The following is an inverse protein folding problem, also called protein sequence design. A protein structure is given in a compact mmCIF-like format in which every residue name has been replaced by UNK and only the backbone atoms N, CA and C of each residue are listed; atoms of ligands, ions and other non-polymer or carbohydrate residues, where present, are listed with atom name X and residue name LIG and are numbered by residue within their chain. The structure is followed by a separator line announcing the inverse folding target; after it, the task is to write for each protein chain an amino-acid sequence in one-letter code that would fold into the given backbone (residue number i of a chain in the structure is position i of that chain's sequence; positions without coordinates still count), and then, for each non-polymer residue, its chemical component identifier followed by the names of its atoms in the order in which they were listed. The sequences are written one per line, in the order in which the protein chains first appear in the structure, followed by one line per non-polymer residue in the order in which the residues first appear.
data_IF_836134219676
#
_entry.id   IF_836134219676
#
_cell.length_a   1.000
_cell.length_b   1.000
_cell.length_c   1.000
_cell.angle_alpha   90.00
_cell.angle_beta   90.00
_cell.angle_gamma   90.00
#
_symmetry.space_group_name_H-M   'P 1'
#
loop_
_entity.id
_entity.type
_entity.pdbx_description
1 polymer ?
#
# COMPACT_ATOMS: atom_id res chain seq x y z
N UNK A 1 8.35 -14.51 22.65
CA UNK A 1 9.14 -14.85 21.30
C UNK A 1 8.94 -13.23 20.85
N UNK A 2 9.90 -12.64 21.00
CA UNK A 2 10.09 -11.30 20.60
C UNK A 2 10.33 -10.84 19.05
N UNK A 3 9.34 -10.45 18.20
CA UNK A 3 8.89 -10.22 16.50
C UNK A 3 10.07 -9.46 16.32
N UNK A 4 11.19 -9.70 15.60
CA UNK A 4 11.61 -8.36 15.09
C UNK A 4 11.34 -8.14 13.74
N UNK A 5 10.62 -7.03 13.98
CA UNK A 5 10.20 -6.12 12.67
C UNK A 5 10.83 -5.53 12.34
N UNK A 6 11.53 -6.03 10.92
CA UNK A 6 12.39 -5.15 10.09
C UNK A 6 12.23 -4.14 9.27
N UNK A 7 12.49 -3.05 9.65
CA UNK A 7 11.71 -1.80 9.49
C UNK A 7 12.28 -1.37 8.07
N UNK A 8 11.23 -1.17 7.30
CA UNK A 8 10.23 0.04 6.14
C UNK A 8 12.24 0.76 5.94
N UNK A 9 12.83 1.18 6.07
CA UNK A 9 14.17 1.96 5.62
C UNK A 9 14.86 1.53 4.28
N UNK A 10 14.93 0.20 4.34
CA UNK A 10 15.27 -0.62 2.74
C UNK A 10 14.30 -0.71 1.95
N UNK A 11 13.25 -0.63 1.99
CA UNK A 11 11.96 -1.16 1.46
C UNK A 11 11.13 -0.21 -0.29
N UNK A 12 11.60 0.77 0.60
CA UNK A 12 11.38 2.12 -0.49
C UNK A 12 12.30 2.10 -1.39
N UNK A 13 13.57 1.34 -0.81
CA UNK A 13 14.98 1.33 -2.14
C UNK A 13 14.90 0.06 -2.76
N UNK A 14 13.58 -0.59 -2.90
CA UNK A 14 13.75 -1.99 -3.33
C UNK A 14 12.48 -1.99 -4.48
N UNK A 15 12.01 -0.99 -4.72
CA UNK A 15 11.40 -0.91 -6.04
C UNK A 15 11.66 -0.18 -7.33
N UNK A 16 13.34 0.53 -6.96
CA UNK A 16 14.26 0.39 -7.57
C UNK A 16 15.06 -0.36 -7.91
N UNK A 17 15.25 -1.41 -8.93
CA UNK A 17 15.92 -3.00 -9.13
C UNK A 17 18.01 -2.22 -8.52
N UNK A 18 17.69 -3.72 -8.58
CA UNK A 18 19.52 -3.37 -8.78
C UNK A 18 20.18 -2.26 -9.55
N UNK A 19 20.65 -1.53 -8.77
CA UNK A 19 21.48 -0.70 -9.47
C UNK A 19 22.83 -0.53 -9.56
N UNK A 20 23.76 -1.32 -10.56
CA UNK A 20 24.91 -1.61 -10.84
C UNK A 20 25.39 0.15 -10.77
N UNK A 21 26.01 0.45 -10.17
CA UNK A 21 26.58 2.16 -10.20
C UNK A 21 26.48 2.90 -11.13
N UNK A 22 25.10 3.43 -11.89
CA UNK A 22 25.00 4.42 -12.81
C UNK A 22 25.42 5.36 -12.25
N UNK A 23 25.94 6.21 -12.79
CA UNK A 23 26.94 7.41 -13.17
C UNK A 23 25.47 8.50 -12.21
N UNK A 24 25.53 8.97 -11.12
CA UNK A 24 24.49 10.53 -10.91
C UNK A 24 24.04 11.33 -11.80
N UNK A 25 23.89 11.30 -13.46
CA UNK A 25 23.47 12.14 -14.52
C UNK A 25 22.08 10.73 -15.02
N UNK A 26 21.10 10.79 -13.84
CA UNK A 26 20.50 10.50 -14.55
C UNK A 26 19.18 11.72 -14.47
N UNK A 27 19.07 12.43 -15.56
CA UNK A 27 18.27 13.66 -15.30
C UNK A 27 17.00 13.15 -14.94
N UNK A 28 16.55 14.14 -13.82
CA UNK A 28 15.29 14.26 -12.92
C UNK A 28 14.34 13.82 -14.50
N UNK A 29 13.44 12.44 -14.48
CA UNK A 29 11.99 12.50 -14.73
C UNK A 29 11.67 14.22 -14.93
N UNK A 30 11.05 14.43 -16.32
CA UNK A 30 9.54 15.85 -16.84
C UNK A 30 8.71 15.25 -15.86
N UNK A 31 8.55 14.48 -13.81
CA UNK A 31 7.70 14.85 -13.70
C UNK A 31 6.92 15.19 -12.86
N UNK A 32 6.51 16.55 -14.08
CA UNK A 32 5.56 17.65 -13.76
C UNK A 32 4.38 16.87 -13.75
N UNK A 33 3.62 16.73 -12.47
CA UNK A 33 2.60 16.40 -12.62
C UNK A 33 2.08 14.80 -12.45
N UNK A 34 3.02 13.57 -12.76
CA UNK A 34 2.24 12.37 -12.23
C UNK A 34 1.78 11.88 -10.80
N UNK A 35 1.17 11.09 -11.16
CA UNK A 35 -0.20 11.02 -9.73
C UNK A 35 0.06 9.65 -9.62
N UNK A 36 -0.12 9.43 -8.11
CA UNK A 36 0.23 7.71 -7.42
C UNK A 36 -1.10 7.64 -6.83
N UNK A 37 -1.86 6.74 -7.30
CA UNK A 37 -2.99 5.44 -6.79
C UNK A 37 -2.64 5.02 -5.31
N UNK A 38 -2.83 5.44 -4.11
CA UNK A 38 -2.55 4.72 -3.24
C UNK A 38 -3.81 4.04 -2.47
N UNK A 39 -4.07 2.77 -2.43
CA UNK A 39 -4.67 2.05 -1.78
C UNK A 39 -4.90 1.62 -0.19
N UNK A 40 -5.51 2.07 0.27
CA UNK A 40 -5.77 1.84 2.13
C UNK A 40 -6.87 0.79 2.19
N UNK A 41 -6.99 0.08 3.02
CA UNK A 41 -8.02 -0.56 3.66
C UNK A 41 -8.74 0.71 4.44
N UNK A 42 -10.38 0.58 4.42
CA UNK A 42 -11.00 1.83 5.30
C UNK A 42 -10.26 1.43 6.91
N UNK A 43 -10.50 0.79 7.73
CA UNK A 43 -10.47 0.28 8.77
C UNK A 43 -8.93 -0.57 9.15
N UNK A 44 -8.17 -0.32 10.24
CA UNK A 44 -7.26 -0.41 10.82
C UNK A 44 -5.76 -0.27 9.74
N UNK A 45 -5.82 0.79 9.03
CA UNK A 45 -4.39 1.11 8.39
C UNK A 45 -3.71 0.96 9.33
N UNK A 46 -2.22 0.82 9.00
CA UNK A 46 -0.77 1.15 9.55
C UNK A 46 -0.40 2.35 9.54
N UNK A 47 -0.71 3.49 10.61
CA UNK A 47 -0.24 4.97 10.31
C UNK A 47 0.80 5.11 9.67
N UNK A 48 1.82 4.88 10.50
CA UNK A 48 3.81 5.05 9.67
C UNK A 48 3.78 4.67 8.45
N UNK A 49 3.42 3.26 8.42
CA UNK A 49 3.70 2.91 6.54
C UNK A 49 2.76 3.87 5.84
N UNK A 50 1.46 4.16 6.09
CA UNK A 50 0.80 5.05 5.00
C UNK A 50 1.66 6.64 4.99
N UNK A 51 1.74 6.97 6.28
CA UNK A 51 2.09 8.40 6.50
C UNK A 51 3.24 8.97 5.69
N UNK A 52 4.43 7.89 6.14
CA UNK A 52 6.14 7.41 5.10
C UNK A 52 5.56 7.59 4.27
N UNK A 53 5.05 6.53 3.23
CA UNK A 53 4.86 6.81 2.03
C UNK A 53 4.18 8.24 1.14
N UNK A 54 3.15 8.69 2.17
CA UNK A 54 2.30 9.29 1.65
C UNK A 54 3.33 10.52 1.31
N UNK A 55 4.17 11.13 2.47
CA UNK A 55 4.76 12.45 2.67
C UNK A 55 6.16 11.78 1.44
N UNK A 56 6.12 11.09 1.95
CA UNK A 56 7.99 10.36 1.14
C UNK A 56 7.28 10.89 -0.92
N UNK A 57 6.40 10.57 -1.28
CA UNK A 57 6.05 10.49 -2.70
C UNK A 57 5.95 12.06 -3.10
N UNK A 58 5.01 12.98 -1.86
CA UNK A 58 4.56 13.87 -2.19
C UNK A 58 6.05 14.83 -2.64
N UNK A 59 6.80 14.21 -1.64
CA UNK A 59 8.26 15.33 -1.77
C UNK A 59 9.15 15.59 -2.63
N UNK A 60 8.41 14.06 -3.81
CA UNK A 60 9.64 13.84 -4.87
C UNK A 60 8.69 14.18 -6.07
N UNK A 61 7.36 15.07 -5.61
CA UNK A 61 6.75 15.99 -6.55
C UNK A 61 5.40 15.36 -6.75
N UNK A 62 5.10 14.25 -6.34
CA UNK A 62 3.89 13.35 -6.84
C UNK A 62 2.15 13.75 -6.24
N UNK A 63 1.45 14.17 -6.96
CA UNK A 63 0.15 13.69 -6.11
C UNK A 63 -0.32 12.39 -5.73
N UNK A 64 -0.52 12.42 -4.34
CA UNK A 64 -1.22 11.02 -4.48
C UNK A 64 -2.82 10.99 -3.94
N UNK A 65 -3.12 10.02 -4.74
CA UNK A 65 -4.75 10.12 -4.51
C UNK A 65 -4.83 8.80 -3.53
N UNK A 66 -5.69 9.11 -2.34
CA UNK A 66 -5.59 8.23 -1.35
C UNK A 66 -7.12 7.47 -1.37
N UNK A 67 -7.15 6.14 -1.71
CA UNK A 67 -8.54 5.51 -2.30
C UNK A 67 -8.96 4.41 -1.33
N UNK A 68 -10.21 4.02 -1.25
CA UNK A 68 -10.22 2.61 -0.33
C UNK A 68 -11.48 2.82 -0.67
N UNK A 69 -12.10 1.79 0.20
CA UNK A 69 -13.46 0.61 -0.21
C UNK A 69 -15.09 2.18 -0.40
N UNK A 70 -14.80 3.00 0.74
CA UNK A 70 -15.77 4.31 0.68
C UNK A 70 -15.08 5.66 0.50
N UNK A 71 -15.92 6.49 0.79
CA UNK A 71 -15.29 7.98 0.80
C UNK A 71 -15.51 8.40 2.30
N UNK A 72 -14.39 9.89 2.24
CA UNK A 72 -14.27 10.28 3.89
C UNK A 72 -13.35 10.17 3.81
N UNK A 73 -12.80 9.52 5.76
CA UNK A 73 -11.68 9.30 5.87
C UNK A 73 -11.75 7.69 6.54
N UNK A 74 -10.29 7.44 6.43
CA UNK A 74 -10.18 5.47 6.86
C UNK A 74 -9.70 5.64 8.19
N UNK A 75 -9.73 4.83 9.20
CA UNK A 75 -8.98 4.79 10.24
C UNK A 75 -7.65 3.88 10.42
N UNK A 76 -7.22 4.87 11.27
CA UNK A 76 -5.65 3.75 11.71
C UNK A 76 -5.37 3.36 12.95
N UNK A 77 -4.20 3.07 12.80
CA UNK A 77 -3.56 2.17 14.06
C UNK A 77 -2.14 2.16 14.01
N UNK A 78 -1.46 2.15 15.26
CA UNK A 78 -0.08 2.11 15.66
C UNK A 78 0.31 3.12 16.04
N UNK A 79 0.20 4.07 16.87
CA UNK A 79 0.53 5.54 17.54
C UNK A 79 1.07 5.93 16.22
N UNK A 80 1.91 7.18 17.01
CA UNK A 80 2.79 7.80 15.89
C UNK A 80 3.81 7.44 15.38
N UNK A 81 4.59 8.02 14.57
CA UNK A 81 6.10 7.52 13.72
C UNK A 81 6.78 7.18 14.56
N UNK A 82 7.00 8.41 15.47
CA UNK A 82 8.11 8.18 16.41
C UNK A 82 8.28 6.77 17.12
N UNK A 83 6.87 6.49 17.77
CA UNK A 83 6.73 5.11 18.18
C UNK A 83 7.00 4.16 17.72
N UNK A 84 6.80 4.12 16.30
CA UNK A 84 7.48 3.05 15.57
C UNK A 84 9.05 2.69 14.81
N UNK A 85 10.03 4.20 15.08
CA UNK A 85 10.89 3.61 14.80
C UNK A 85 11.81 3.00 15.59
N UNK A 86 12.33 1.93 15.63
CA UNK A 86 13.24 0.93 16.77
C UNK A 86 14.76 1.61 16.81
N UNK A 87 15.53 2.64 15.95
CA UNK A 87 16.41 2.89 16.42
C UNK A 87 16.68 4.46 16.69
N UNK A 88 16.44 5.26 16.06
CA UNK A 88 15.71 6.93 16.66
C UNK A 88 15.37 7.56 15.58
N UNK A 89 14.32 8.75 16.19
CA UNK A 89 13.47 9.83 15.43
C UNK A 89 14.52 10.35 14.89
N UNK A 90 15.77 10.72 15.12
CA UNK A 90 16.48 11.58 14.64
C UNK A 90 17.53 10.92 13.40
N UNK A 91 17.52 9.71 13.86
CA UNK A 91 18.06 8.40 12.19
C UNK A 91 17.42 8.42 10.88
N UNK A 92 15.23 8.66 11.32
CA UNK A 92 14.58 8.43 10.62
C UNK A 92 14.96 9.99 9.70
N UNK A 93 14.83 10.97 10.66
CA UNK A 93 14.32 12.09 9.85
C UNK A 93 15.26 12.12 8.55
N UNK A 94 16.72 11.82 9.49
CA UNK A 94 17.72 11.89 8.52
C UNK A 94 17.92 11.17 7.00
N UNK A 95 17.29 9.79 7.10
CA UNK A 95 17.20 9.32 6.29
C UNK A 95 15.99 9.50 5.53
N UNK A 96 14.73 9.87 5.93
CA UNK A 96 13.91 10.53 5.01
C UNK A 96 14.11 11.47 4.35
N UNK A 97 14.81 12.79 4.82
CA UNK A 97 16.05 14.11 4.15
C UNK A 97 16.80 13.50 3.54
N UNK A 98 17.48 12.37 3.39
CA UNK A 98 18.64 11.76 2.38
C UNK A 98 18.04 10.90 1.37
N UNK A 99 16.76 10.62 1.57
CA UNK A 99 15.89 9.77 0.22
C UNK A 99 15.35 10.68 -0.60
N UNK A 100 14.26 11.44 -0.08
CA UNK A 100 13.30 12.61 -0.69
C UNK A 100 13.44 14.16 -0.63
N UNK A 101 14.66 14.29 -0.29
CA UNK A 101 15.39 15.99 -0.37
C UNK A 101 14.67 16.68 0.48
N UNK A 102 13.64 16.41 1.36
CA UNK A 102 12.83 17.35 2.04
C UNK A 102 13.11 17.16 3.76
N UNK A 103 13.03 17.47 4.44
CA UNK A 103 13.18 17.38 6.08
C UNK A 103 11.79 16.77 6.28
N UNK A 104 11.23 16.18 7.14
CA UNK A 104 10.66 15.31 8.02
C UNK A 104 9.58 15.98 8.54
N UNK A 105 8.37 16.57 8.17
CA UNK A 105 7.33 17.57 9.32
C UNK A 105 7.17 17.17 10.70
N UNK A 106 7.19 17.42 11.87
CA UNK A 106 6.80 16.89 13.22
C UNK A 106 5.59 16.76 13.09
N UNK A 107 4.67 17.72 12.66
CA UNK A 107 3.04 17.84 12.17
C UNK A 107 2.56 16.49 11.87
N UNK A 108 3.53 15.53 11.02
CA UNK A 108 3.25 14.51 10.36
C UNK A 108 3.44 13.23 10.93
N UNK A 109 4.06 13.77 12.56
CA UNK A 109 4.34 12.64 13.31
C UNK A 109 3.40 11.75 14.28
N UNK A 110 2.05 12.60 14.89
CA UNK A 110 1.15 12.14 15.68
C UNK A 110 -0.38 11.18 14.79
N UNK A 111 -0.30 10.02 14.96
CA UNK A 111 -1.72 9.22 14.39
C UNK A 111 -2.81 10.36 14.21
N UNK A 112 -3.55 9.94 13.03
CA UNK A 112 -4.59 10.91 13.18
C UNK A 112 -5.61 9.98 11.88
N UNK A 113 -7.14 10.45 11.53
CA UNK A 113 -7.82 9.79 10.40
C UNK A 113 -7.09 10.28 9.01
N UNK A 114 -7.42 9.19 8.10
CA UNK A 114 -6.24 9.59 7.04
C UNK A 114 -7.77 10.15 6.05
N UNK A 115 -7.79 10.95 5.30
CA UNK A 115 -8.58 12.15 4.26
C UNK A 115 -8.37 10.66 2.90
N UNK A 116 -9.85 10.95 2.23
CA UNK A 116 -9.80 10.07 1.13
C UNK A 116 -9.92 10.62 0.08
N UNK A 117 -9.67 10.75 -1.02
CA UNK A 117 -9.89 11.14 -2.31
C UNK A 117 -11.08 10.50 -3.22
N UNK A 118 -11.41 9.44 -2.56
CA UNK A 118 -12.60 8.84 -3.08
C UNK A 118 -12.36 7.26 -3.32
N UNK A 119 -13.07 6.83 -3.58
CA UNK A 119 -13.40 5.08 -3.90
C UNK A 119 -12.49 4.07 -5.00
N UNK A 120 -12.29 2.84 -4.53
CA UNK A 120 -11.28 2.53 -5.59
C UNK A 120 -11.81 1.83 -6.52
N UNK A 121 -13.27 1.92 -6.66
CA UNK A 121 -14.84 1.50 -7.34
C UNK A 121 -15.07 2.90 -8.32
N UNK A 122 -14.66 3.58 -7.88
CA UNK A 122 -15.26 4.61 -8.80
C UNK A 122 -13.54 5.05 -10.46
N UNK A 123 -12.73 4.25 -9.73
CA UNK A 123 -11.45 4.86 -10.54
C UNK A 123 -11.50 3.73 -12.36
N UNK A 124 -12.42 4.62 -13.16
CA UNK A 124 -12.20 3.86 -14.22
C UNK A 124 -11.02 3.31 -15.38
N UNK A 125 -9.90 4.31 -14.69
CA UNK A 125 -8.28 3.25 -15.73
C UNK A 125 -7.09 4.06 -14.93
N UNK A 126 -5.88 4.05 -15.40
CA UNK A 126 -5.03 3.94 -14.80
C UNK A 126 -3.89 5.31 -15.47
N UNK A 127 -4.60 5.36 -16.36
CA UNK A 127 -3.49 6.63 -17.58
C UNK A 127 -3.25 8.14 -16.63
N UNK A 128 -4.07 8.45 -15.76
CA UNK A 128 -2.98 9.47 -15.03
C UNK A 128 -2.35 8.93 -14.10
N UNK A 129 -2.00 7.85 -13.52
CA UNK A 129 -1.12 7.35 -12.31
C UNK A 129 -0.01 6.65 -12.98
N UNK A 130 1.27 6.85 -12.46
CA UNK A 130 2.55 6.40 -12.93
C UNK A 130 2.88 4.85 -11.83
N UNK A 131 1.95 4.63 -10.51
CA UNK A 131 2.04 3.42 -9.85
C UNK A 131 0.93 3.46 -8.73
N UNK A 132 0.53 2.18 -8.46
CA UNK A 132 -0.17 1.72 -7.36
C UNK A 132 0.78 1.57 -5.79
N UNK A 133 0.27 2.31 -4.86
CA UNK A 133 0.85 2.03 -3.53
C UNK A 133 0.44 1.24 -2.66
N UNK A 134 0.55 0.42 -2.07
CA UNK A 134 -0.59 -0.16 -0.87
C UNK A 134 0.39 -0.23 0.32
N UNK A 135 0.29 0.68 1.49
CA UNK A 135 0.60 0.31 2.88
C UNK A 135 -0.10 -0.39 3.29
N UNK A 136 0.60 -0.97 4.53
CA UNK A 136 -0.09 -2.12 5.16
C UNK A 136 -0.98 -1.75 6.46
N UNK A 137 -1.29 -2.92 7.11
CA UNK A 137 -1.95 -2.31 8.19
C UNK A 137 -3.21 -4.19 8.53
N UNK A 138 -3.75 -4.27 9.45
CA UNK A 138 -4.26 -5.40 9.26
C UNK A 138 -5.78 -5.57 8.67
N UNK A 139 -6.02 -4.47 8.61
CA UNK A 139 -7.62 -4.43 7.90
C UNK A 139 -7.07 -4.76 6.26
N UNK A 140 -5.94 -4.71 5.59
CA UNK A 140 -5.47 -4.86 4.11
C UNK A 140 -6.22 -6.37 3.54
N UNK A 141 -5.79 -7.17 4.69
CA UNK A 141 -6.31 -8.43 4.39
C UNK A 141 -7.43 -8.73 4.30
N UNK A 142 -8.25 -8.24 4.28
CA UNK A 142 -10.11 -8.25 3.78
C UNK A 142 -10.45 -7.74 2.64
N UNK A 143 -9.13 -7.07 2.33
CA UNK A 143 -9.50 -7.09 0.35
C UNK A 143 -8.27 -8.15 -0.35
N UNK A 144 -8.26 -8.98 -0.20
CA UNK A 144 -7.40 -10.32 -0.86
C UNK A 144 -8.86 -10.69 -2.14
N UNK A 145 -8.50 -11.05 -3.50
CA UNK A 145 -9.22 -10.82 -4.00
C UNK A 145 -9.60 -12.38 -4.55
N UNK A 146 -9.60 -13.47 -3.41
CA UNK A 146 -10.05 -14.50 -3.50
C UNK A 146 -10.55 -14.81 -1.37
N UNK A 147 -10.45 -13.74 -1.00
CA UNK A 147 -10.41 -13.76 0.22
C UNK A 147 -12.17 -14.08 0.75
N UNK A 148 -12.60 -14.57 1.76
CA UNK A 148 -14.15 -14.25 2.49
C UNK A 148 -14.39 -13.06 2.78
N UNK A 149 -15.15 -12.52 2.16
CA UNK A 149 -16.00 -11.00 3.00
C UNK A 149 -16.80 -11.18 3.40
N UNK A 150 -16.29 -10.12 4.87
CA UNK A 150 -17.20 -10.05 5.59
C UNK A 150 -17.09 -8.31 5.98
N UNK A 151 -18.43 -8.21 6.87
CA UNK A 151 -18.59 -6.54 7.49
C UNK A 151 -17.34 -6.09 8.26
N UNK A 152 -16.52 -5.21 7.60
CA UNK A 152 -15.27 -4.63 8.49
C UNK A 152 -15.65 -3.53 9.29
N UNK A 153 -14.93 -3.38 10.53
CA UNK A 153 -15.16 -2.21 11.84
C UNK A 153 -13.66 -2.53 12.08
N UNK A 154 -13.22 -1.16 12.53
CA UNK A 154 -12.26 -0.77 13.03
C UNK A 154 -12.02 -1.48 14.57
N UNK A 155 -10.80 -2.22 14.89
CA UNK A 155 -10.47 -3.08 15.94
C UNK A 155 -10.87 -2.03 17.22
N UNK A 156 -9.91 -1.18 16.76
CA UNK A 156 -9.17 -0.10 17.97
C UNK A 156 -11.12 0.45 18.44
N UNK A 157 -12.24 0.80 18.08
CA UNK A 157 -13.10 1.62 18.21
C UNK A 157 -14.22 0.90 16.88
N UNK A 158 -14.92 -0.70 17.41
CA UNK A 158 -15.82 -1.17 17.25
C UNK A 158 -17.15 -0.42 16.62
N UNK A 159 -17.59 -0.55 15.59
CA UNK A 159 -18.98 0.16 15.24
C UNK A 159 -18.99 1.45 14.63
N UNK A 160 -17.95 1.83 14.99
CA UNK A 160 -17.56 3.58 14.62
C UNK A 160 -17.64 4.04 13.27
N UNK A 161 -17.22 2.41 12.47
CA UNK A 161 -17.56 2.71 11.25
C UNK A 161 -17.53 0.92 10.62
N UNK A 162 -18.39 0.43 9.50
CA UNK A 162 -18.79 -0.43 9.39
C UNK A 162 -18.59 -0.38 7.68
N UNK A 163 -17.78 -0.98 7.18
CA UNK A 163 -17.77 -1.34 5.59
C UNK A 163 -18.20 -2.61 5.28
N UNK A 164 -19.23 -2.63 4.79
CA UNK A 164 -20.45 -3.79 4.55
C UNK A 164 -19.42 -4.62 3.36
N UNK A 165 -19.72 -6.05 3.98
CA UNK A 165 -18.79 -6.72 2.95
C UNK A 165 -19.15 -7.08 1.39
N UNK A 166 -20.32 -6.61 1.00
CA UNK A 166 -20.39 -6.31 -0.20
C UNK A 166 -19.27 -5.27 -1.09
N UNK A 167 -18.60 -4.01 -0.53
CA UNK A 167 -18.50 -2.92 -0.79
C UNK A 167 -16.64 -3.18 -0.64
N UNK A 168 -16.52 -4.00 0.63
CA UNK A 168 -14.95 -4.76 0.82
C UNK A 168 -14.74 -5.62 -0.41
N UNK A 169 -15.75 -6.41 -0.74
CA UNK A 169 -15.78 -7.36 -1.94
C UNK A 169 -15.44 -6.78 -3.35
N UNK A 170 -16.57 -5.56 -3.81
CA UNK A 170 -16.42 -4.63 -4.87
C UNK A 170 -14.99 -4.45 -5.16
N UNK A 171 -14.18 -3.83 -4.00
CA UNK A 171 -13.28 -3.10 -3.73
C UNK A 171 -11.64 -4.05 -4.14
N UNK A 172 -11.99 -5.07 -3.24
CA UNK A 172 -11.26 -6.16 -3.83
C UNK A 172 -11.22 -6.70 -5.31
N UNK A 173 -11.93 -6.94 -6.17
CA UNK A 173 -12.08 -7.11 -7.25
C UNK A 173 -11.74 -5.88 -8.34
N UNK A 174 -12.16 -4.65 -7.82
CA UNK A 174 -11.24 -3.66 -8.64
C UNK A 174 -10.12 -3.26 -8.29
N UNK A 175 -9.91 -3.80 -7.18
CA UNK A 175 -7.99 -3.39 -6.72
C UNK A 175 -7.41 -4.46 -7.67
N UNK A 176 -8.04 -5.95 -7.73
CA UNK A 176 -7.30 -6.60 -8.61
C UNK A 176 -6.89 -6.23 -10.21
N UNK A 177 -7.94 -5.85 -10.67
CA UNK A 177 -8.11 -5.30 -11.86
C UNK A 177 -7.35 -4.21 -11.83
N UNK A 178 -7.05 -3.39 -11.33
CA UNK A 178 -6.47 -2.20 -11.61
C UNK A 178 -4.89 -3.02 -11.45
N UNK A 179 -4.55 -3.79 -10.23
CA UNK A 179 -3.17 -4.61 -10.28
C UNK A 179 -3.05 -4.55 -11.76
N UNK A 180 -3.57 -5.58 -12.45
CA UNK A 180 -3.62 -6.45 -13.86
C UNK A 180 -3.39 -5.33 -15.04
N UNK A 181 -3.80 -4.05 -14.79
CA UNK A 181 -3.98 -2.46 -15.83
C UNK A 181 -2.40 -2.42 -15.62
N UNK A 182 -1.92 -2.13 -14.30
CA UNK A 182 -0.45 -1.18 -13.97
C UNK A 182 0.53 -2.23 -14.44
N UNK A 183 0.30 -3.89 -14.56
CA UNK A 183 1.31 -4.17 -14.32
C UNK A 183 1.68 -4.64 -16.15
N UNK A 184 0.18 -4.93 -16.65
CA UNK A 184 0.64 -4.73 -17.98
C UNK A 184 1.13 -3.71 -18.76
N UNK A 185 0.46 -2.04 -18.62
CA UNK A 185 0.77 -1.10 -18.97
C UNK A 185 2.58 -0.99 -18.34
N UNK A 186 3.21 -1.61 -17.80
CA UNK A 186 4.41 -1.65 -16.86
C UNK A 186 4.82 -0.52 -15.94
N UNK A 187 3.68 -0.42 -15.16
CA UNK A 187 3.18 0.72 -14.01
C UNK A 187 3.94 -0.56 -13.01
N UNK A 188 4.80 0.74 -11.88
CA UNK A 188 5.09 -0.41 -10.29
C UNK A 188 3.85 -0.49 -9.48
N UNK A 189 3.87 -1.51 -9.34
CA UNK A 189 3.02 -1.65 -8.21
C UNK A 189 3.94 -2.46 -6.67
N UNK A 190 3.51 -1.13 -5.52
CA UNK A 190 4.28 -1.32 -4.02
C UNK A 190 3.46 -1.75 -3.16
N UNK A 191 3.73 -2.98 -2.56
CA UNK A 191 3.29 -2.87 -1.54
C UNK A 191 3.54 -3.64 -0.15
N UNK A 192 3.52 -3.10 1.20
CA UNK A 192 4.37 -3.82 2.53
C UNK A 192 3.33 -4.11 3.26
N UNK A 193 3.60 -4.74 4.28
CA UNK A 193 3.46 -5.72 5.48
C UNK A 193 2.01 -6.05 5.08
N UNK A 194 1.06 -6.22 5.76
CA UNK A 194 -0.74 -6.75 4.97
C UNK A 194 -1.43 -6.53 4.09
N UNK A 195 -0.46 -5.17 3.28
CA UNK A 195 -0.52 -4.72 1.70
C UNK A 195 -0.29 -5.46 0.96
N UNK A 196 0.85 -6.30 1.12
CA UNK A 196 1.41 -7.34 0.34
C UNK A 196 0.77 -8.17 -0.13
N UNK A 197 0.32 -8.83 1.11
CA UNK A 197 -1.00 -10.69 0.59
C UNK A 197 -1.61 -9.60 -1.05
N UNK A 198 -2.05 -8.36 -0.94
CA UNK A 198 -3.33 -8.09 -1.86
C UNK A 198 -2.33 -8.46 -3.35
N UNK A 199 -1.01 -7.87 -3.39
CA UNK A 199 -0.27 -8.05 -4.58
C UNK A 199 -0.18 -9.66 -5.00
N UNK A 200 0.26 -10.34 -4.04
CA UNK A 200 0.18 -12.20 -3.87
C UNK A 200 -0.85 -12.65 -4.35
N UNK A 201 -2.33 -12.39 -3.95
CA UNK A 201 -3.16 -12.86 -4.30
C UNK A 201 -4.19 -12.92 -5.66
N UNK A 202 -3.23 -11.49 -5.81
CA UNK A 202 -4.05 -10.88 -7.22
C UNK A 202 -4.00 -12.06 -8.10
N UNK A 203 -4.71 -12.03 -9.20
CA UNK A 203 -5.04 -12.98 -10.25
C UNK A 203 -4.81 -12.19 -11.55
N UNK A 204 -4.68 -13.18 -12.58
CA UNK A 204 -4.10 -12.37 -14.14
C UNK A 204 -6.19 -12.80 -14.42
N UNK A 205 -6.39 -11.88 -15.08
CA UNK A 205 -8.20 -11.76 -15.56
C UNK A 205 -7.76 -12.92 -16.77
N UNK A 206 -9.10 -13.55 -16.51
CA UNK A 206 -9.71 -14.23 -17.71
C UNK A 206 -8.43 -16.10 -17.29
N UNK A 207 -7.47 -15.73 -16.32
CA UNK A 207 -7.34 -17.33 -16.28
C UNK A 207 -7.80 -17.90 -14.96
N UNK A 208 -8.78 -17.74 -14.46
CA UNK A 208 -9.95 -18.45 -13.45
C UNK A 208 -10.22 -19.69 -13.89
N UNK A 209 -9.92 -20.86 -13.68
CA UNK A 209 -10.07 -22.03 -13.82
C UNK A 209 -8.55 -22.66 -13.87
N UNK A 210 -7.47 -22.14 -13.97
CA UNK A 210 -6.57 -22.49 -14.17
C UNK A 210 -5.34 -22.09 -13.09
N UNK A 211 -4.33 -22.83 -12.72
CA UNK A 211 -3.55 -22.51 -11.24
C UNK A 211 -4.08 -23.60 -10.30
N UNK A 212 -3.34 -23.33 -9.59
CA UNK A 212 -4.08 -24.00 -7.80
C UNK A 212 -5.10 -24.07 -7.40
N UNK A 213 -5.95 -24.98 -7.15
CA UNK A 213 -7.36 -24.79 -7.11
C UNK A 213 -8.46 -23.88 -7.43
N UNK A 214 -7.75 -24.01 -8.91
CA UNK A 214 -8.62 -23.11 -9.74
C UNK A 214 -9.06 -21.74 -9.71
N UNK A 215 -8.36 -20.89 -9.08
CA UNK A 215 -8.42 -19.59 -8.67
C UNK A 215 -7.74 -18.51 -8.98
N UNK A 216 -7.26 -19.17 -10.31
CA UNK A 216 -6.33 -18.41 -11.53
C UNK A 216 -5.16 -18.23 -11.13
N UNK A 217 -4.19 -17.58 -12.14
CA UNK A 217 -2.71 -17.18 -12.12
C UNK A 217 -2.29 -16.50 -11.63
N UNK A 218 -1.69 -16.66 -10.17
CA UNK A 218 -0.81 -15.65 -9.55
C UNK A 218 -0.04 -14.45 -9.93
N UNK A 219 -0.69 -13.33 -10.19
CA UNK A 219 0.26 -12.00 -10.67
C UNK A 219 2.07 -11.80 -10.29
N UNK A 220 2.23 -12.77 -9.39
CA UNK A 220 3.56 -12.95 -9.02
C UNK A 220 4.06 -14.60 -9.37
N UNK A 221 3.09 -15.01 -10.24
CA UNK A 221 3.96 -16.47 -10.91
C UNK A 221 5.28 -16.76 -11.10
N UNK A 222 6.14 -17.59 -10.24
CA UNK A 222 7.82 -17.17 -11.14
C UNK A 222 8.58 -16.04 -10.73
N UNK A 223 7.88 -15.17 -9.89
CA UNK A 223 8.91 -13.66 -8.76
C UNK A 223 8.42 -13.83 -7.60
N UNK A 224 8.86 -13.04 -6.97
CA UNK A 224 9.51 -12.96 -5.85
C UNK A 224 8.31 -11.82 -4.78
N UNK A 225 8.34 -11.87 -3.66
CA UNK A 225 7.59 -10.59 -3.01
C UNK A 225 8.06 -10.75 -1.49
N UNK A 226 7.76 -9.84 -0.52
CA UNK A 226 7.97 -9.91 0.86
C UNK A 226 6.53 -8.96 1.40
N UNK A 227 6.69 -9.27 2.89
CA UNK A 227 5.61 -8.61 3.19
C UNK A 227 5.57 -9.29 4.60
N UNK A 228 4.24 -9.00 6.01
CA UNK A 228 4.22 -9.41 6.87
C UNK A 228 3.78 -10.80 6.61
N UNK A 229 4.41 -11.45 7.45
CA UNK A 229 4.51 -13.55 7.69
C UNK A 229 2.70 -13.36 8.32
N UNK A 230 1.78 -14.00 7.66
CA UNK A 230 0.41 -14.30 8.31
C UNK A 230 0.41 -15.42 8.82
N UNK A 231 0.33 -15.92 10.03
CA UNK A 231 -0.28 -17.81 10.26
C UNK A 231 -0.68 -18.27 9.28
N UNK A 232 0.04 -19.43 9.01
CA UNK A 232 -1.24 -20.42 8.78
C UNK A 232 -2.39 -20.44 8.96
N UNK A 233 -3.21 -20.96 7.65
CA UNK A 233 -4.54 -21.04 8.24
C UNK A 233 -5.59 -19.31 8.58
N UNK A 234 -4.52 -18.68 8.40
CA UNK A 234 -5.72 -17.40 8.42
C UNK A 234 -5.82 -16.35 7.33
N UNK A 235 -6.75 -16.96 6.52
CA UNK A 235 -7.54 -16.36 5.46
C UNK A 235 -8.80 -16.08 5.89
#
# INVERSE_FOLDING_TARGET
MQLRIFLIGTFLLLIFGLQTAVSPTQATPDIANGRILMFVAYNDVWWTEYKVAYEGLRALGYEVDVVSSGTGEAYSYGGGVDGSIQTSFAGFEALFAANFGTAWNASWTAQDRIPLNGRIQDISNLDNYEAIVIPGGKGAVAYQYDGSYADQSPEAAPGTHVSPAADVQTAAEKLNQLINIALQEGKPVGAQCHGAPLVAFARIDGTAGAGFDGLGTSVLAGKYATGYALPDGTV
#
